data_IF_535224473569
#
_entry.id   IF_535224473569
#
_cell.length_a   1.000
_cell.length_b   1.000
_cell.length_c   1.000
_cell.angle_alpha   90.00
_cell.angle_beta   90.00
_cell.angle_gamma   90.00
#
_symmetry.space_group_name_H-M   'P 1'
#
loop_
_entity.id
_entity.type
_entity.pdbx_description
1 polymer ?
#
# COMPACT_ATOMS: atom_id res chain seq x y z
N UNK A 1 -45.16 12.19 -20.85
CA UNK A 1 -43.66 11.44 -21.47
C UNK A 1 -42.72 11.20 -20.49
N UNK A 2 -42.30 10.24 -21.37
CA UNK A 2 -40.50 9.38 -20.83
C UNK A 2 -40.27 9.86 -19.32
N UNK A 3 -41.02 8.92 -18.45
CA UNK A 3 -39.78 8.29 -17.56
C UNK A 3 -38.45 8.37 -17.90
N UNK A 4 -36.89 9.47 -17.88
CA UNK A 4 -35.91 9.05 -17.76
C UNK A 4 -35.15 7.76 -17.35
N UNK A 5 -34.67 7.19 -17.46
CA UNK A 5 -33.73 6.24 -16.84
C UNK A 5 -33.00 6.79 -15.78
N UNK A 6 -33.20 6.56 -14.53
CA UNK A 6 -32.40 6.92 -13.02
C UNK A 6 -31.19 5.75 -13.34
N UNK A 7 -30.84 5.09 -14.41
CA UNK A 7 -30.01 4.12 -13.98
C UNK A 7 -28.54 4.40 -14.77
N UNK A 8 -28.28 5.04 -14.74
CA UNK A 8 -26.79 5.75 -15.61
C UNK A 8 -25.64 5.58 -14.17
N UNK A 9 -25.07 4.73 -14.77
CA UNK A 9 -23.87 4.92 -13.94
C UNK A 9 -22.73 6.06 -14.33
N UNK A 10 -22.65 7.31 -14.12
CA UNK A 10 -21.79 8.59 -14.37
C UNK A 10 -20.32 7.25 -15.04
N UNK A 11 -20.15 8.18 -15.88
CA UNK A 11 -18.37 7.53 -16.27
C UNK A 11 -17.96 8.09 -16.19
N UNK A 12 -16.62 7.61 -15.58
CA UNK A 12 -15.46 8.13 -14.89
C UNK A 12 -14.66 9.01 -15.69
N UNK A 13 -14.02 10.55 -15.68
CA UNK A 13 -13.15 11.23 -16.06
C UNK A 13 -12.26 10.71 -15.98
N UNK A 14 -11.27 11.10 -17.07
CA UNK A 14 -9.94 10.78 -17.21
C UNK A 14 -9.07 10.68 -15.79
N UNK A 15 -9.58 11.57 -15.17
CA UNK A 15 -8.59 11.95 -13.97
C UNK A 15 -8.96 11.23 -12.96
N UNK A 16 -10.39 10.84 -12.45
CA UNK A 16 -10.85 9.59 -11.89
C UNK A 16 -10.64 8.50 -12.27
N UNK A 17 -10.00 8.06 -13.66
CA UNK A 17 -9.50 7.10 -14.20
C UNK A 17 -8.23 6.96 -14.01
N UNK A 18 -7.17 7.87 -13.42
CA UNK A 18 -6.11 7.79 -13.58
C UNK A 18 -6.19 7.65 -11.74
N UNK A 19 -6.63 8.42 -10.74
CA UNK A 19 -6.59 8.25 -9.77
C UNK A 19 -6.84 6.90 -8.92
N UNK A 20 -7.80 5.97 -9.54
CA UNK A 20 -7.70 4.68 -8.85
C UNK A 20 -6.67 3.72 -9.65
N UNK A 21 -5.59 4.02 -10.49
CA UNK A 21 -4.25 3.71 -10.91
C UNK A 21 -3.56 4.20 -9.45
N UNK A 22 -3.54 5.34 -8.69
CA UNK A 22 -2.58 5.72 -7.91
C UNK A 22 -2.78 5.53 -6.45
N UNK A 23 -4.37 4.95 -6.69
CA UNK A 23 -5.17 4.54 -5.32
C UNK A 23 -4.89 3.11 -5.38
N UNK A 24 -4.75 2.06 -6.00
CA UNK A 24 -4.12 0.78 -6.35
C UNK A 24 -2.43 1.16 -5.63
N UNK A 25 -1.44 1.68 -6.66
CA UNK A 25 -0.05 1.64 -5.65
C UNK A 25 0.16 1.57 -4.47
N UNK A 26 -1.05 2.86 -3.66
CA UNK A 26 -1.41 3.35 -2.61
C UNK A 26 -1.48 2.08 -1.84
N UNK A 27 -2.09 1.00 -2.13
CA UNK A 27 -2.54 0.09 -1.57
C UNK A 27 -1.56 -1.05 -1.43
N UNK A 28 -1.25 -1.27 -2.53
CA UNK A 28 0.41 -1.99 -2.55
C UNK A 28 1.21 -1.63 -1.45
N UNK A 29 1.78 -0.51 -1.52
CA UNK A 29 2.46 0.15 -0.72
C UNK A 29 2.36 -0.25 0.99
N UNK A 30 0.81 -0.01 1.02
CA UNK A 30 0.20 -0.41 2.54
C UNK A 30 0.47 -1.94 2.52
N UNK A 31 0.47 -3.09 1.82
CA UNK A 31 0.66 -4.42 1.66
C UNK A 31 2.23 -4.40 2.08
N UNK A 32 2.78 -3.68 1.63
CA UNK A 32 4.47 -3.83 1.82
C UNK A 32 4.94 -3.55 3.46
N UNK A 33 4.43 -2.05 3.72
CA UNK A 33 4.05 -1.82 4.95
C UNK A 33 3.55 -3.00 6.08
N UNK A 34 2.63 -3.33 6.15
CA UNK A 34 2.58 -4.18 6.99
C UNK A 34 3.61 -5.57 6.94
N UNK A 35 3.85 -6.03 5.84
CA UNK A 35 4.44 -6.93 5.64
C UNK A 35 6.04 -6.73 6.25
N UNK A 36 6.89 -5.56 5.95
CA UNK A 36 8.16 -5.46 6.54
C UNK A 36 8.07 -5.46 8.37
N UNK A 37 6.45 -4.78 8.60
CA UNK A 37 6.20 -4.51 10.43
C UNK A 37 6.24 -5.83 10.72
N UNK A 38 5.56 -7.00 9.89
CA UNK A 38 5.92 -7.93 10.99
C UNK A 38 7.23 -8.64 10.23
N UNK A 39 7.77 -8.71 9.48
CA UNK A 39 9.00 -8.93 9.59
C UNK A 39 10.06 -8.26 10.36
N UNK A 40 10.21 -6.93 11.29
CA UNK A 40 10.51 -6.05 12.16
C UNK A 40 10.31 -6.77 13.37
N UNK A 41 8.93 -7.27 14.16
CA UNK A 41 8.69 -8.16 14.69
C UNK A 41 9.49 -9.27 15.09
N UNK A 42 8.97 -10.06 13.93
CA UNK A 42 9.89 -11.14 13.58
C UNK A 42 11.55 -11.44 14.22
N UNK A 43 12.05 -10.18 13.61
CA UNK A 43 13.94 -9.97 13.67
C UNK A 43 13.99 -9.72 15.21
N UNK A 44 12.88 -8.92 16.03
CA UNK A 44 12.91 -8.60 17.61
C UNK A 44 13.05 -10.01 18.34
N UNK A 45 12.33 -11.30 17.69
CA UNK A 45 12.41 -12.40 18.49
C UNK A 45 13.95 -13.31 17.81
N UNK A 46 14.10 -12.82 16.58
CA UNK A 46 15.41 -13.52 15.89
C UNK A 46 16.52 -12.90 15.56
N UNK A 47 17.04 -12.14 15.93
CA UNK A 47 17.61 -10.79 15.40
C UNK A 47 19.08 -11.53 14.30
N UNK A 48 19.39 -12.35 13.93
CA UNK A 48 20.34 -12.98 13.22
C UNK A 48 20.02 -13.51 11.96
N UNK A 49 18.16 -13.34 11.86
CA UNK A 49 17.36 -13.39 10.94
C UNK A 49 17.39 -12.10 10.08
N UNK A 50 17.95 -12.76 8.46
CA UNK A 50 18.39 -11.62 7.40
C UNK A 50 19.47 -10.92 7.41
N UNK A 51 20.31 -11.02 8.91
CA UNK A 51 21.54 -10.09 9.24
C UNK A 51 22.41 -10.35 7.55
N UNK A 52 22.73 -8.91 7.47
CA UNK A 52 23.62 -8.79 5.93
C UNK A 52 22.64 -9.09 4.68
N UNK A 53 21.57 -8.75 4.63
CA UNK A 53 20.60 -8.70 3.40
C UNK A 53 19.83 -7.50 3.70
N UNK A 54 18.92 -8.10 4.95
CA UNK A 54 17.80 -6.88 5.63
C UNK A 54 18.31 -7.04 6.82
N UNK A 55 19.18 -5.65 7.25
CA UNK A 55 19.42 -5.55 8.69
C UNK A 55 18.16 -4.80 9.18
N UNK A 56 17.70 -5.29 10.95
CA UNK A 56 16.72 -4.52 11.32
C UNK A 56 16.71 -2.89 11.03
N UNK A 57 17.65 -1.99 11.46
CA UNK A 57 17.64 -0.62 11.10
C UNK A 57 17.11 -0.27 9.62
N UNK A 58 17.81 -1.48 8.98
CA UNK A 58 17.22 -1.01 7.59
C UNK A 58 15.83 -1.13 7.24
N UNK A 59 15.19 -2.66 7.75
CA UNK A 59 13.86 -2.95 7.79
C UNK A 59 12.84 -2.08 8.35
N UNK A 60 13.39 -1.42 10.05
CA UNK A 60 12.60 -0.46 10.24
C UNK A 60 12.06 0.72 9.38
N UNK A 61 13.48 1.40 8.90
CA UNK A 61 13.34 2.76 8.35
C UNK A 61 12.47 2.58 7.15
N UNK A 62 12.51 1.25 6.27
CA UNK A 62 11.30 0.86 4.92
C UNK A 62 10.18 0.92 5.46
N UNK A 63 9.73 0.36 7.28
CA UNK A 63 8.93 0.22 7.37
C UNK A 63 7.65 1.99 7.71
N UNK A 64 8.75 2.55 8.40
CA UNK A 64 8.26 3.35 8.83
C UNK A 64 8.17 5.20 7.20
N UNK A 65 8.77 4.92 6.73
CA UNK A 65 9.07 5.52 5.27
C UNK A 65 8.07 5.22 4.54
N UNK A 66 7.38 3.74 4.30
CA UNK A 66 6.08 3.24 3.74
C UNK A 66 5.28 3.41 4.01
N UNK A 67 4.52 3.80 5.69
CA UNK A 67 3.96 4.01 6.37
C UNK A 67 2.94 5.10 6.10
N UNK A 68 4.26 6.56 5.59
CA UNK A 68 4.16 7.93 5.37
C UNK A 68 3.87 8.13 3.86
N UNK A 69 4.31 7.46 2.77
CA UNK A 69 4.16 7.18 0.94
C UNK A 69 2.97 6.54 0.85
N UNK A 70 2.85 5.46 1.48
CA UNK A 70 0.78 4.71 0.86
C UNK A 70 0.00 5.33 1.13
#
# INVERSE_FOLDING_TARGET
MSTAKLTGSVPLSGGQRLAVKYFVVAVALFGAQILFGLLAGFQFLNPDFLYGVVDFSVNRTVHINAMVVW
#
